data_IF_035504895789
#
_entry.id   IF_035504895789
#
_cell.length_a   1.000
_cell.length_b   1.000
_cell.length_c   1.000
_cell.angle_alpha   90.00
_cell.angle_beta   90.00
_cell.angle_gamma   90.00
#
_symmetry.space_group_name_H-M   'P 1'
#
loop_
_entity.id
_entity.type
_entity.pdbx_description
1 polymer ?
#
# COMPACT_ATOMS: atom_id res chain seq x y z
N UNK A 1 1.91 23.83 -21.14
CA UNK A 1 2.91 23.27 -20.37
C UNK A 1 3.53 24.63 -20.09
N UNK A 2 3.74 24.74 -18.82
CA UNK A 2 4.19 25.74 -18.34
C UNK A 2 5.85 26.01 -18.35
N UNK A 3 6.82 26.79 -17.79
CA UNK A 3 7.77 26.82 -18.17
C UNK A 3 8.64 26.11 -16.81
N UNK A 4 7.62 26.09 -15.74
CA UNK A 4 8.33 25.17 -14.30
C UNK A 4 8.18 23.74 -14.62
N UNK A 5 7.04 23.37 -15.63
CA UNK A 5 7.06 21.87 -16.05
C UNK A 5 8.29 21.36 -16.84
N UNK A 6 8.87 22.03 -17.91
CA UNK A 6 9.32 21.74 -18.70
C UNK A 6 10.72 21.43 -17.81
N UNK A 7 11.32 22.81 -16.58
CA UNK A 7 12.29 22.64 -15.68
C UNK A 7 12.30 21.32 -15.19
N UNK A 8 10.92 20.55 -15.00
CA UNK A 8 10.84 19.59 -13.53
C UNK A 8 11.29 18.08 -14.61
N UNK A 9 10.82 17.70 -16.02
CA UNK A 9 10.62 17.08 -16.48
C UNK A 9 12.40 17.12 -17.21
N UNK A 10 12.94 18.34 -17.32
CA UNK A 10 14.53 18.39 -17.68
C UNK A 10 14.99 17.64 -16.42
N UNK A 11 14.72 18.05 -15.04
CA UNK A 11 15.56 17.40 -14.32
C UNK A 11 15.31 15.86 -14.13
N UNK A 12 14.14 15.34 -14.00
CA UNK A 12 13.51 13.73 -13.94
C UNK A 12 14.42 13.44 -15.56
N UNK A 13 14.65 13.89 -16.27
CA UNK A 13 15.71 12.78 -17.66
C UNK A 13 17.04 12.98 -17.05
N UNK A 14 17.71 14.36 -16.88
CA UNK A 14 19.12 14.20 -15.69
C UNK A 14 19.44 13.47 -14.70
N UNK A 15 18.61 12.73 -14.04
CA UNK A 15 18.65 12.35 -12.83
C UNK A 15 19.22 11.03 -12.79
N UNK A 16 20.69 10.48 -12.12
CA UNK A 16 21.11 9.31 -12.34
C UNK A 16 20.26 8.83 -11.74
N UNK A 17 19.99 6.90 -12.30
CA UNK A 17 19.37 5.97 -12.23
C UNK A 17 19.55 5.41 -10.98
N UNK A 18 20.19 5.73 -9.99
CA UNK A 18 20.50 4.99 -8.26
C UNK A 18 19.64 6.31 -7.48
N UNK A 19 19.60 7.30 -8.12
CA UNK A 19 18.57 8.59 -7.11
C UNK A 19 17.32 8.49 -7.86
N UNK A 20 17.06 8.27 -8.89
CA UNK A 20 15.53 8.01 -9.60
C UNK A 20 15.11 6.37 -8.94
N UNK A 21 15.81 5.33 -8.86
CA UNK A 21 15.03 4.69 -7.35
C UNK A 21 14.66 4.75 -6.36
N UNK A 22 15.98 5.53 -5.68
CA UNK A 22 15.17 6.03 -4.36
C UNK A 22 14.09 6.87 -4.53
N UNK A 23 13.52 7.85 -5.27
CA UNK A 23 12.80 8.85 -5.18
C UNK A 23 11.30 7.68 -5.84
N UNK A 24 11.81 6.73 -6.00
CA UNK A 24 10.59 5.88 -6.66
C UNK A 24 10.56 5.33 -5.48
N UNK A 25 11.29 4.38 -4.77
CA UNK A 25 11.02 3.31 -3.37
C UNK A 25 10.31 4.49 -2.03
N UNK A 26 10.83 5.85 -2.27
CA UNK A 26 10.23 6.75 -1.40
C UNK A 26 8.65 7.09 -1.81
N UNK A 27 8.16 7.40 -3.42
CA UNK A 27 7.06 7.36 -3.92
C UNK A 27 6.07 6.41 -3.02
N UNK A 28 6.39 4.89 -3.95
CA UNK A 28 6.02 3.86 -3.10
C UNK A 28 5.36 3.58 -1.39
N UNK A 29 6.90 4.15 -1.00
CA UNK A 29 6.54 4.61 0.36
C UNK A 29 5.49 5.46 1.07
N UNK A 30 5.35 6.52 0.29
CA UNK A 30 4.84 7.40 0.22
C UNK A 30 3.10 7.01 -0.15
N UNK A 31 2.60 6.12 -0.85
CA UNK A 31 1.93 5.57 -1.18
C UNK A 31 1.21 4.92 -0.19
N UNK A 32 2.06 3.63 0.22
CA UNK A 32 1.69 3.08 1.27
C UNK A 32 1.25 3.30 2.34
N UNK A 33 2.40 4.74 2.68
CA UNK A 33 2.08 5.31 4.15
C UNK A 33 0.46 6.23 4.02
N UNK A 34 -0.27 6.90 2.85
CA UNK A 34 -1.33 7.43 2.73
C UNK A 34 -2.30 6.34 2.46
N UNK A 35 -1.97 4.70 2.18
CA UNK A 35 -3.05 3.75 2.50
C UNK A 35 -3.38 3.33 4.10
N UNK A 36 -2.11 3.37 4.33
CA UNK A 36 -2.19 2.79 6.30
C UNK A 36 -3.00 4.20 6.73
N UNK A 37 -3.06 5.14 6.46
CA UNK A 37 -3.96 6.20 7.09
C UNK A 37 -5.46 6.16 7.14
N UNK A 38 -5.71 5.58 5.40
CA UNK A 38 -6.82 5.49 5.18
C UNK A 38 -7.66 4.15 5.65
N UNK A 39 -6.78 2.87 5.65
CA UNK A 39 -6.69 1.57 5.98
C UNK A 39 -7.64 1.17 7.35
N UNK A 40 -8.61 1.22 7.76
CA UNK A 40 -8.98 0.20 9.17
C UNK A 40 -8.16 -0.10 10.35
N UNK A 41 -8.11 0.37 11.41
CA UNK A 41 -6.58 0.51 12.13
C UNK A 41 -6.64 -1.42 12.41
N UNK A 42 -7.80 -2.15 12.19
CA UNK A 42 -7.71 -3.40 12.43
C UNK A 42 -7.09 -4.42 11.58
N UNK A 43 -6.51 -3.97 10.52
CA UNK A 43 -6.13 -3.92 8.87
C UNK A 43 -4.55 -3.82 8.93
N UNK A 44 -3.97 -3.03 9.58
CA UNK A 44 -2.65 -2.47 9.74
C UNK A 44 -2.06 -3.38 10.64
N UNK A 45 -1.09 -4.00 10.39
CA UNK A 45 -0.01 -4.76 10.78
C UNK A 45 1.01 -3.96 11.89
N UNK A 46 0.97 -3.61 12.98
CA UNK A 46 1.67 -2.96 14.45
C UNK A 46 2.93 -2.96 14.71
N UNK A 47 3.32 -4.42 14.12
CA UNK A 47 4.65 -5.30 14.69
C UNK A 47 4.66 -6.57 14.44
N UNK A 48 5.80 -7.28 15.02
CA UNK A 48 6.34 -8.68 14.37
C UNK A 48 4.71 -9.93 14.98
N UNK A 49 4.82 -9.28 16.65
CA UNK A 49 3.50 -10.39 17.41
C UNK A 49 2.19 -10.29 16.42
N UNK A 50 1.94 -8.97 16.37
CA UNK A 50 0.70 -8.78 15.54
C UNK A 50 0.16 -9.14 13.93
N UNK A 51 1.62 -9.28 13.11
CA UNK A 51 1.75 -9.77 12.35
C UNK A 51 1.39 -11.56 12.27
N UNK A 52 1.98 -12.46 13.20
CA UNK A 52 1.85 -13.84 13.46
C UNK A 52 0.41 -14.16 14.25
N UNK A 53 -0.12 -13.01 14.75
CA UNK A 53 -1.59 -13.53 14.87
C UNK A 53 -2.52 -13.58 14.43
N UNK A 54 -2.16 -12.46 13.52
CA UNK A 54 -3.15 -12.12 11.76
C UNK A 54 -3.32 -13.51 10.68
N UNK A 55 -1.88 -13.76 11.16
CA UNK A 55 -1.55 -15.35 9.90
C UNK A 55 -2.38 -16.35 10.91
N UNK A 56 -1.89 -16.70 11.92
CA UNK A 56 -2.67 -17.60 12.90
C UNK A 56 -4.10 -17.93 12.70
N UNK A 57 -4.66 -16.59 12.89
CA UNK A 57 -6.18 -16.34 12.70
C UNK A 57 -6.83 -16.52 10.88
N UNK A 58 -5.97 -16.20 10.21
CA UNK A 58 -6.22 -16.03 9.13
C UNK A 58 -6.33 -18.12 8.46
N UNK A 59 -5.44 -18.16 8.78
CA UNK A 59 -5.56 -20.11 8.64
C UNK A 59 -6.67 -21.24 9.61
N UNK A 60 -6.96 -20.33 10.71
CA UNK A 60 -8.15 -20.73 11.34
C UNK A 60 -9.32 -20.64 10.42
N UNK A 61 -9.60 -19.29 9.82
CA UNK A 61 -10.57 -18.81 9.34
C UNK A 61 -10.64 -19.83 8.04
N UNK A 62 -9.30 -20.56 7.19
CA UNK A 62 -9.58 -21.14 5.84
C UNK A 62 -10.15 -22.56 6.79
N UNK A 63 -9.40 -23.32 7.79
CA UNK A 63 -9.26 -24.48 8.35
C UNK A 63 -11.16 -24.13 8.49
N UNK A 64 -11.92 -23.47 9.15
CA UNK A 64 -13.54 -23.26 9.32
C UNK A 64 -14.14 -23.41 8.36
N UNK A 65 -13.44 -23.26 7.43
CA UNK A 65 -14.70 -22.32 6.02
C UNK A 65 -14.94 -21.00 6.36
N UNK A 66 -14.32 -20.29 6.87
CA UNK A 66 -14.55 -18.98 6.89
C UNK A 66 -13.53 -18.18 5.60
N UNK A 67 -14.03 -18.63 4.02
CA UNK A 67 -13.34 -18.09 3.20
C UNK A 67 -14.20 -17.04 2.43
N UNK A 68 -13.56 -15.95 2.06
CA UNK A 68 -14.35 -15.04 0.79
C UNK A 68 -13.50 -15.53 -0.28
N UNK A 69 -14.23 -14.85 -1.75
CA UNK A 69 -14.07 -14.90 -3.13
C UNK A 69 -13.31 -13.68 -3.53
N UNK A 70 -12.41 -13.57 -4.45
CA UNK A 70 -11.40 -12.63 -4.71
C UNK A 70 -12.53 -11.24 -4.95
N UNK A 71 -13.46 -11.39 -5.27
CA UNK A 71 -14.67 -10.18 -5.60
C UNK A 71 -15.19 -9.67 -4.02
N UNK A 72 -15.41 -10.63 -3.21
CA UNK A 72 -15.98 -10.02 -1.95
C UNK A 72 -14.38 -9.58 -1.28
N UNK A 73 -13.51 -10.00 -0.93
CA UNK A 73 -11.64 -9.60 -0.63
C UNK A 73 -12.23 -7.75 -1.50
N UNK A 74 -12.10 -7.86 -2.72
CA UNK A 74 -12.21 -6.26 -3.42
C UNK A 74 -13.15 -5.41 -2.86
N UNK A 75 -14.22 -5.34 -3.12
CA UNK A 75 -15.31 -4.96 -2.26
C UNK A 75 -14.93 -4.27 -1.23
N UNK A 76 -14.76 -5.31 0.03
CA UNK A 76 -14.66 -4.80 0.84
C UNK A 76 -13.23 -4.23 0.92
N UNK A 77 -12.32 -4.09 0.52
CA UNK A 77 -10.94 -2.86 0.25
C UNK A 77 -11.69 -1.53 -0.35
N UNK A 78 -12.15 -1.24 -1.22
CA UNK A 78 -12.93 -0.37 -1.74
C UNK A 78 -13.76 0.46 -0.94
N UNK A 79 -14.47 -0.26 -0.36
CA UNK A 79 -15.28 -0.09 0.77
C UNK A 79 -14.37 0.64 1.91
N UNK A 80 -13.59 0.47 2.41
CA UNK A 80 -12.81 0.64 3.81
C UNK A 80 -12.15 2.04 2.82
N UNK A 81 -11.67 1.97 1.47
CA UNK A 81 -10.70 2.87 0.86
C UNK A 81 -11.72 3.95 0.60
N UNK A 82 -13.12 3.88 0.45
CA UNK A 82 -14.41 5.15 0.58
C UNK A 82 -14.78 5.73 1.37
N UNK A 83 -13.77 5.30 2.96
CA UNK A 83 -14.20 6.11 4.24
C UNK A 83 -12.90 7.25 4.38
#
# INVERSE_FOLDING_TARGET
>A
MTAKNKELYNIIETLPEELSNKVLEYIDYLKYTEIINKVPEHLVIKNKKDLRKKLEEGIKDSENGNVCSLDEAFEEIETALAQ
#
